data_IF_613781786823
#
_entry.id   IF_613781786823
#
_cell.length_a   1.000
_cell.length_b   1.000
_cell.length_c   1.000
_cell.angle_alpha   90.00
_cell.angle_beta   90.00
_cell.angle_gamma   90.00
#
_symmetry.space_group_name_H-M   'P 1'
#
loop_
_entity.id
_entity.type
_entity.pdbx_description
1 polymer ?
#
# COMPACT_ATOMS: atom_id res chain seq x y z
N UNK A 1 17.07 27.12 0.11
CA UNK A 1 15.65 27.24 1.28
C UNK A 1 14.74 26.31 1.20
N UNK A 2 14.01 26.16 0.08
CA UNK A 2 12.67 25.44 0.11
C UNK A 2 13.43 23.60 0.39
N UNK A 3 14.11 22.99 -0.14
CA UNK A 3 15.11 21.82 0.23
C UNK A 3 15.24 21.50 1.70
N UNK A 4 15.91 22.01 1.91
CA UNK A 4 16.06 21.89 3.64
C UNK A 4 14.67 22.23 4.56
N UNK A 5 14.01 23.00 4.25
CA UNK A 5 12.34 23.34 5.27
C UNK A 5 11.80 21.25 4.55
N UNK A 6 11.81 21.13 3.65
CA UNK A 6 11.34 19.61 3.65
C UNK A 6 12.22 18.57 4.02
N UNK A 7 13.68 18.76 4.34
CA UNK A 7 13.88 17.58 5.33
C UNK A 7 13.49 17.75 6.50
N UNK A 8 13.82 18.88 6.94
CA UNK A 8 13.02 19.56 8.47
C UNK A 8 12.13 19.02 8.80
N UNK A 9 10.56 19.14 8.14
CA UNK A 9 9.63 18.83 7.96
C UNK A 9 9.34 17.51 7.80
N UNK A 10 10.55 16.43 7.41
CA UNK A 10 10.29 15.27 7.53
C UNK A 10 10.47 14.37 8.83
N UNK A 11 11.88 15.24 8.58
CA UNK A 11 12.95 14.70 9.65
C UNK A 11 12.00 14.87 11.24
N UNK A 12 11.17 15.99 11.47
CA UNK A 12 10.39 16.43 12.84
C UNK A 12 8.96 15.37 12.33
N UNK A 13 8.39 15.29 11.26
CA UNK A 13 7.55 13.66 11.25
C UNK A 13 7.60 12.46 11.62
N UNK A 14 9.45 12.41 11.17
CA UNK A 14 9.65 10.83 11.75
C UNK A 14 10.00 11.16 12.97
N UNK A 15 10.60 11.84 13.68
CA UNK A 15 10.80 11.91 15.05
C UNK A 15 9.57 11.89 16.13
N UNK A 16 8.39 12.43 15.70
CA UNK A 16 7.29 12.63 15.85
C UNK A 16 6.35 11.29 15.98
N UNK A 17 7.09 10.86 15.06
CA UNK A 17 6.22 9.10 14.98
C UNK A 17 7.31 8.02 16.00
N UNK A 18 8.21 8.56 15.73
CA UNK A 18 9.40 7.70 17.26
C UNK A 18 8.93 7.84 18.26
N UNK A 19 8.72 9.06 18.50
CA UNK A 19 8.33 9.24 20.12
C UNK A 19 6.89 8.79 20.18
N UNK A 20 5.82 8.77 19.43
CA UNK A 20 4.76 7.88 19.48
C UNK A 20 4.64 6.62 19.85
N UNK A 21 5.21 5.85 19.02
CA UNK A 21 5.75 4.47 18.84
C UNK A 21 6.09 4.10 20.22
N UNK A 22 7.06 4.68 20.75
CA UNK A 22 7.79 4.55 21.85
C UNK A 22 6.63 4.82 22.88
N UNK A 23 6.20 5.89 23.04
CA UNK A 23 5.18 5.92 24.02
C UNK A 23 4.13 5.12 23.68
N UNK A 24 3.53 4.61 23.16
CA UNK A 24 2.75 3.12 22.59
C UNK A 24 3.23 2.13 23.33
N UNK A 25 4.50 2.08 22.95
CA UNK A 25 5.30 0.27 23.37
C UNK A 25 5.51 0.48 24.80
N UNK A 26 5.70 1.64 25.47
CA UNK A 26 5.79 2.36 26.74
C UNK A 26 4.52 1.73 27.57
N UNK A 27 3.62 2.18 27.33
CA UNK A 27 2.23 2.10 28.32
C UNK A 27 1.58 0.58 27.71
N UNK A 28 2.21 -0.17 28.74
CA UNK A 28 1.56 -1.40 29.33
C UNK A 28 -0.33 -1.66 28.63
N UNK A 29 -0.78 -2.28 28.03
CA UNK A 29 -2.24 -2.12 27.63
C UNK A 29 -2.93 -2.52 29.13
N UNK A 30 -2.76 -2.12 30.03
CA UNK A 30 -3.34 -2.62 31.33
C UNK A 30 -4.86 -2.03 31.28
N UNK A 31 -5.43 -2.99 31.69
CA UNK A 31 -6.99 -3.44 32.46
C UNK A 31 -7.26 -1.95 33.15
N UNK A 32 -7.47 -0.90 32.97
CA UNK A 32 -8.04 0.53 33.76
C UNK A 32 -9.36 0.33 33.80
N UNK A 33 -9.95 1.13 34.79
CA UNK A 33 -11.41 1.17 34.93
C UNK A 33 -12.05 1.91 33.15
N UNK A 34 -13.11 1.00 33.04
CA UNK A 34 -13.90 1.04 31.48
C UNK A 34 -14.46 2.60 31.56
N UNK A 35 -14.53 3.22 30.49
CA UNK A 35 -14.98 4.56 30.41
C UNK A 35 -14.76 5.55 31.19
N UNK A 36 -13.30 5.66 31.76
CA UNK A 36 -13.14 6.93 32.61
C UNK A 36 -13.31 7.96 31.34
N UNK A 37 -13.85 9.03 31.93
CA UNK A 37 -13.31 10.09 31.30
C UNK A 37 -11.78 11.01 31.03
N UNK A 38 -11.51 11.76 30.16
CA UNK A 38 -10.27 12.05 29.97
C UNK A 38 -9.57 12.79 31.46
N UNK A 39 -8.25 12.15 31.80
CA UNK A 39 -8.04 12.80 33.08
C UNK A 39 -6.28 13.29 32.57
N UNK A 40 -5.87 13.17 33.78
CA UNK A 40 -3.84 14.01 33.39
C UNK A 40 -3.19 12.61 33.44
N UNK A 41 -3.88 11.60 33.39
CA UNK A 41 -2.95 9.82 33.55
C UNK A 41 -3.57 9.55 31.84
N UNK A 42 -4.53 10.12 31.62
CA UNK A 42 -5.52 9.20 30.52
C UNK A 42 -5.74 9.96 29.37
N UNK A 43 -5.32 10.92 28.62
CA UNK A 43 -5.71 12.36 28.25
C UNK A 43 -7.14 11.78 26.97
N UNK A 44 -7.14 11.03 26.21
CA UNK A 44 -8.16 10.20 25.52
C UNK A 44 -9.48 9.43 26.75
N UNK A 45 -9.13 9.56 28.25
CA UNK A 45 -10.16 8.71 28.47
C UNK A 45 -10.05 6.98 28.53
N UNK A 46 -10.56 5.93 28.36
CA UNK A 46 -10.39 4.62 28.00
C UNK A 46 -11.56 4.42 27.63
N UNK A 47 -11.30 2.84 27.20
CA UNK A 47 -12.41 2.39 25.86
C UNK A 47 -13.44 1.26 27.15
N UNK A 48 -14.02 0.71 26.17
CA UNK A 48 -15.01 -0.26 27.02
C UNK A 48 -14.32 -1.01 27.58
N UNK A 49 -13.24 -1.42 27.35
CA UNK A 49 -12.47 -2.68 27.73
C UNK A 49 -11.28 -2.01 29.03
N UNK A 50 -11.56 -0.53 29.21
CA UNK A 50 -10.28 0.09 30.09
C UNK A 50 -9.21 0.34 29.67
N UNK A 51 -9.22 -0.18 28.56
CA UNK A 51 -7.87 0.74 27.81
C UNK A 51 -7.76 1.66 27.52
N UNK A 52 -6.23 2.32 27.46
CA UNK A 52 -6.16 4.26 27.32
C UNK A 52 -6.58 3.98 25.32
N UNK A 53 -7.33 5.06 25.56
CA UNK A 53 -7.79 5.11 24.24
C UNK A 53 -6.79 6.28 22.89
N UNK A 54 -6.23 6.66 23.44
CA UNK A 54 -4.63 7.37 23.05
C UNK A 54 -4.17 6.60 22.41
N UNK A 55 -3.18 5.75 23.29
CA UNK A 55 -2.65 4.63 22.90
C UNK A 55 -3.15 3.77 22.02
N UNK A 56 -4.16 3.28 21.89
CA UNK A 56 -4.67 2.51 20.78
C UNK A 56 -4.67 3.07 19.53
N UNK A 57 -5.09 4.68 19.61
CA UNK A 57 -5.39 5.52 18.55
C UNK A 57 -3.72 5.48 17.73
N UNK A 58 -2.74 5.61 18.47
CA UNK A 58 -1.52 5.65 17.79
C UNK A 58 -1.17 4.47 17.59
N UNK A 59 -1.09 3.33 17.79
CA UNK A 59 -0.99 1.73 17.70
C UNK A 59 -2.05 1.56 16.39
N UNK A 60 -3.06 1.73 16.84
CA UNK A 60 -4.31 1.32 15.67
C UNK A 60 -3.24 2.46 13.78
N UNK A 61 -3.40 3.44 14.58
CA UNK A 61 -2.50 3.92 13.40
C UNK A 61 -1.27 3.06 12.94
N UNK A 62 -0.14 3.17 13.24
CA UNK A 62 0.96 2.49 12.74
C UNK A 62 0.27 1.42 12.13
N UNK A 63 -0.09 0.04 12.97
CA UNK A 63 -0.53 -1.18 12.24
C UNK A 63 -1.42 -1.08 11.08
N UNK A 64 -2.22 0.05 10.65
CA UNK A 64 -2.98 0.70 9.35
C UNK A 64 -2.06 1.17 8.42
N UNK A 65 -1.37 2.04 8.72
CA UNK A 65 -0.11 2.37 7.82
C UNK A 65 0.89 1.53 7.74
N UNK A 66 1.37 0.40 8.18
CA UNK A 66 1.75 -0.69 8.02
C UNK A 66 1.44 -1.34 6.87
N UNK A 67 0.49 -1.96 7.22
CA UNK A 67 -0.66 -2.85 6.41
C UNK A 67 -0.47 -2.05 5.10
N UNK A 68 -0.75 -0.77 5.21
CA UNK A 68 -1.44 -0.01 3.43
C UNK A 68 0.29 0.13 3.04
N UNK A 69 1.20 0.24 3.70
CA UNK A 69 2.43 0.33 3.15
C UNK A 69 3.04 -0.97 2.14
N UNK A 70 2.57 -2.36 3.06
CA UNK A 70 3.18 -3.34 2.59
C UNK A 70 2.09 -4.16 1.05
N UNK A 71 1.04 -3.65 1.63
CA UNK A 71 -0.33 -3.83 0.23
C UNK A 71 -0.13 -3.16 -0.45
N UNK A 72 0.76 -1.55 -0.62
CA UNK A 72 1.14 -1.13 -1.78
C UNK A 72 2.12 -1.71 -2.51
N UNK A 73 2.74 -2.03 -1.88
CA UNK A 73 4.56 -2.04 -1.68
C UNK A 73 4.63 -3.82 -2.74
N UNK A 74 3.75 -4.73 -1.97
CA UNK A 74 3.69 -5.99 -2.76
C UNK A 74 2.72 -5.94 -4.18
N UNK A 75 1.61 -4.81 -4.03
CA UNK A 75 0.65 -4.76 -5.49
C UNK A 75 1.39 -3.88 -6.57
N UNK A 76 2.53 -2.82 -6.37
CA UNK A 76 3.14 -2.04 -7.42
C UNK A 76 4.27 -2.94 -7.66
N UNK A 77 4.90 -3.89 -6.82
CA UNK A 77 5.87 -4.78 -7.06
C UNK A 77 5.59 -6.01 -8.29
N UNK A 78 4.69 -6.42 -7.88
CA UNK A 78 3.39 -7.43 -9.01
C UNK A 78 2.79 -6.86 -10.33
N UNK A 79 2.62 -5.85 -10.23
CA UNK A 79 2.07 -5.31 -10.86
C UNK A 79 3.50 -4.28 -11.77
N UNK A 80 4.49 -4.32 -11.29
CA UNK A 80 5.70 -3.56 -12.43
C UNK A 80 6.53 -4.44 -12.87
N UNK A 81 6.65 -5.90 -12.29
CA UNK A 81 6.94 -7.13 -12.87
C UNK A 81 5.83 -7.59 -14.04
N UNK A 82 4.91 -7.77 -13.84
CA UNK A 82 3.75 -8.36 -15.22
C UNK A 82 3.69 -7.12 -15.68
N UNK A 83 3.94 -6.00 -15.46
CA UNK A 83 3.22 -4.87 -16.49
C UNK A 83 4.46 -4.34 -17.34
N UNK A 84 5.53 -4.41 -16.99
CA UNK A 84 6.64 -4.25 -17.55
C UNK A 84 6.56 -5.89 -18.73
N UNK A 85 6.44 -6.61 -18.66
CA UNK A 85 6.34 -8.37 -19.08
C UNK A 85 5.38 -8.05 -20.29
N UNK A 86 4.25 -7.64 -19.78
CA UNK A 86 3.12 -7.26 -20.63
C UNK A 86 3.65 -6.00 -21.80
N UNK A 87 4.52 -4.91 -20.96
CA UNK A 87 4.61 -3.90 -22.28
C UNK A 87 5.89 -3.99 -23.10
N UNK A 88 6.49 -5.02 -22.62
CA UNK A 88 7.94 -5.45 -23.75
C UNK A 88 7.05 -6.37 -24.79
N UNK A 89 6.50 -7.57 -24.59
CA UNK A 89 5.88 -8.23 -25.21
C UNK A 89 4.55 -8.03 -25.70
N UNK A 90 4.53 -8.11 -27.16
CA UNK A 90 3.51 -7.54 -28.17
C UNK A 90 2.42 -8.74 -29.00
N UNK A 91 2.70 -10.11 -27.69
CA UNK A 91 1.72 -11.29 -28.71
C UNK A 91 0.76 -11.59 -28.00
N UNK A 92 0.55 -12.87 -27.01
CA UNK A 92 -0.03 -13.56 -26.19
C UNK A 92 -0.20 -13.47 -24.72
N UNK A 93 1.54 -13.50 -24.53
CA UNK A 93 1.59 -12.79 -23.29
C UNK A 93 0.84 -11.80 -22.82
N UNK A 94 1.06 -10.56 -23.16
CA UNK A 94 0.21 -9.53 -23.35
C UNK A 94 -0.97 -9.71 -23.01
N UNK A 95 -1.63 -10.42 -24.14
CA UNK A 95 -3.42 -10.52 -24.20
C UNK A 95 -3.52 -11.45 -22.64
N UNK A 96 -3.10 -12.29 -22.56
CA UNK A 96 -3.27 -13.41 -21.21
C UNK A 96 -2.91 -12.38 -19.83
N UNK A 97 -1.59 -11.80 -19.64
CA UNK A 97 -1.99 -10.73 -18.63
C UNK A 97 -3.04 -9.60 -18.24
N UNK A 98 -2.96 -9.14 -19.65
CA UNK A 98 -4.74 -7.91 -19.73
C UNK A 98 -5.79 -8.67 -19.50
N UNK A 99 -5.72 -9.73 -19.89
CA UNK A 99 -7.20 -10.13 -19.70
C UNK A 99 -7.41 -10.62 -18.37
N UNK A 100 -6.78 -11.13 -17.64
CA UNK A 100 -6.69 -11.07 -16.15
C UNK A 100 -6.51 -9.85 -15.52
N UNK A 101 -5.99 -8.78 -15.75
CA UNK A 101 -6.21 -7.47 -15.42
C UNK A 101 -7.58 -6.60 -15.77
N UNK A 102 -7.86 -7.26 -17.11
CA UNK A 102 -9.17 -6.52 -17.15
C UNK A 102 -10.60 -7.49 -16.34
N UNK A 103 -10.22 -8.92 -15.87
CA UNK A 103 -10.73 -9.45 -15.14
C UNK A 103 -10.59 -8.91 -13.86
N UNK A 104 -9.82 -9.06 -13.28
CA UNK A 104 -9.82 -7.89 -11.74
C UNK A 104 -10.33 -6.40 -11.71
N UNK A 105 -10.13 -5.57 -12.90
CA UNK A 105 -10.50 -4.20 -13.09
C UNK A 105 -12.38 -4.19 -13.20
N UNK A 106 -12.89 -5.37 -13.91
CA UNK A 106 -14.38 -5.75 -13.96
C UNK A 106 -14.79 -5.54 -12.28
N UNK A 107 -14.33 -5.99 -11.24
CA UNK A 107 -14.93 -5.99 -10.23
C UNK A 107 -14.27 -4.69 -9.52
N UNK A 108 -14.96 -4.08 -8.29
CA UNK A 108 -14.65 -3.22 -7.21
C UNK A 108 -13.44 -3.90 -6.29
N UNK A 109 -12.08 -4.11 -6.17
CA UNK A 109 -11.25 -4.04 -5.40
C UNK A 109 -11.72 -4.71 -4.23
N UNK A 110 -12.45 -3.73 -3.73
CA UNK A 110 -12.91 -3.90 -2.29
C UNK A 110 -13.92 -5.11 -2.30
N UNK A 111 -14.90 -5.83 -3.04
CA UNK A 111 -15.48 -6.45 -3.13
C UNK A 111 -14.63 -8.10 -3.46
N UNK A 112 -13.51 -7.80 -4.54
CA UNK A 112 -12.40 -8.48 -4.53
C UNK A 112 -11.68 -9.19 -3.03
N UNK A 113 -11.49 -8.51 -2.22
CA UNK A 113 -11.21 -8.76 -1.02
C UNK A 113 -11.82 -9.24 -0.02
N UNK A 114 -13.35 -8.53 0.22
CA UNK A 114 -14.52 -9.60 0.64
C UNK A 114 -14.84 -10.85 0.31
N UNK A 115 -14.47 -11.47 -0.91
CA UNK A 115 -14.96 -12.41 -1.50
C UNK A 115 -13.75 -13.48 -0.74
N UNK A 116 -12.51 -13.13 -1.19
CA UNK A 116 -10.67 -14.07 -0.95
C UNK A 116 -11.17 -14.03 0.65
N UNK A 117 -11.73 -13.09 1.46
CA UNK A 117 -11.23 -13.32 2.88
C UNK A 117 -12.68 -14.52 3.51
N UNK A 118 -13.32 -14.06 3.32
CA UNK A 118 -14.54 -15.24 2.97
C UNK A 118 -14.14 -16.54 2.89
N UNK A 119 -13.37 -16.68 2.23
CA UNK A 119 -12.94 -17.96 1.64
C UNK A 119 -11.22 -18.50 2.31
N UNK A 120 -10.59 -16.98 2.52
CA UNK A 120 -9.33 -17.84 3.12
C UNK A 120 -9.83 -17.37 4.99
N UNK A 121 -8.61 -18.09 5.91
CA UNK A 121 -9.50 -17.95 7.54
C UNK A 121 -8.79 -16.31 7.54
N UNK A 122 -9.56 -15.26 8.23
CA UNK A 122 -9.21 -13.72 9.04
C UNK A 122 -8.02 -13.95 9.40
N UNK A 123 -7.18 -13.67 8.83
CA UNK A 123 -5.84 -13.26 9.30
C UNK A 123 -5.23 -12.25 8.76
N UNK A 124 -4.20 -11.73 9.45
CA UNK A 124 -3.50 -10.45 8.55
C UNK A 124 -2.51 -10.86 7.37
N UNK A 125 -2.15 -12.09 6.85
CA UNK A 125 -1.51 -12.59 5.89
C UNK A 125 -2.78 -12.94 4.81
N UNK A 126 -4.16 -13.15 5.12
CA UNK A 126 -4.79 -13.05 4.54
C UNK A 126 -5.69 -11.36 3.92
N UNK A 127 -5.88 -10.95 4.82
CA UNK A 127 -6.25 -9.67 4.31
C UNK A 127 -4.92 -9.07 3.25
N UNK A 128 -3.65 -9.26 3.75
CA UNK A 128 -2.72 -8.78 2.72
C UNK A 128 -2.57 -8.83 1.15
N UNK A 129 -3.13 -10.17 1.51
CA UNK A 129 -3.49 -11.02 0.12
C UNK A 129 -4.77 -10.42 -0.54
N UNK A 130 -5.69 -10.59 -0.12
CA UNK A 130 -7.20 -9.94 -0.31
C UNK A 130 -7.12 -8.80 -1.27
N UNK A 131 -6.31 -7.58 -0.34
CA UNK A 131 -6.27 -6.66 -0.87
C UNK A 131 -5.24 -6.63 -1.91
N UNK A 132 -3.71 -7.16 -1.97
CA UNK A 132 -3.33 -6.96 -3.06
C UNK A 132 -3.39 -7.29 -4.57
N UNK A 133 -3.90 -8.71 -4.24
CA UNK A 133 -4.84 -9.27 -5.31
C UNK A 133 -6.45 -8.49 -5.99
N UNK A 134 -6.61 -7.58 -5.09
CA UNK A 134 -8.20 -6.89 -5.15
C UNK A 134 -7.34 -5.69 -6.24
N UNK A 135 -5.76 -4.83 -6.08
CA UNK A 135 -5.62 -3.79 -6.31
C UNK A 135 -4.21 -3.96 -7.57
N UNK A 136 -3.98 -5.42 -7.89
CA UNK A 136 -2.38 -5.60 -8.69
C UNK A 136 -3.14 -5.45 -10.46
N UNK A 137 -4.23 -5.60 -10.50
CA UNK A 137 -5.07 -5.23 -11.80
C UNK A 137 -4.77 -3.49 -12.41
N UNK A 138 -5.04 -2.93 -11.23
CA UNK A 138 -4.50 -1.29 -11.74
C UNK A 138 -3.37 -1.45 -12.19
N UNK A 139 -2.43 -1.53 -11.16
CA UNK A 139 -0.64 -1.20 -11.25
C UNK A 139 -0.74 -2.20 -12.58
N UNK A 140 -0.97 -3.05 -12.38
CA UNK A 140 -0.54 -4.00 -13.80
C UNK A 140 -0.45 -3.32 -15.07
N UNK A 141 -1.81 -2.90 -15.64
CA UNK A 141 -2.46 -2.06 -16.69
C UNK A 141 -1.74 -0.46 -16.73
N UNK A 142 -1.20 -0.11 -15.82
CA UNK A 142 -0.83 1.16 -15.79
C UNK A 142 0.72 0.84 -16.05
N UNK A 143 1.17 -0.04 -15.52
CA UNK A 143 3.02 -0.26 -15.71
C UNK A 143 3.22 -0.63 -17.37
N UNK A 144 2.11 -1.62 -17.91
CA UNK A 144 1.80 -1.70 -19.14
C UNK A 144 2.00 -0.90 -20.11
N UNK A 145 1.14 0.45 -19.38
CA UNK A 145 0.72 1.41 -20.84
C UNK A 145 1.90 2.33 -20.71
N UNK A 146 2.38 2.50 -19.23
CA UNK A 146 3.83 3.51 -18.86
C UNK A 146 4.88 2.69 -20.19
N UNK A 147 5.07 1.36 -19.95
CA UNK A 147 5.85 0.80 -20.58
C UNK A 147 6.10 1.01 -22.07
N UNK A 148 4.99 0.67 -22.75
CA UNK A 148 4.66 0.86 -24.21
C UNK A 148 4.73 2.84 -24.48
N UNK A 149 4.23 3.42 -23.71
CA UNK A 149 4.73 5.04 -24.29
C UNK A 149 6.50 5.13 -24.09
N UNK A 150 6.85 4.67 -22.82
CA UNK A 150 8.60 4.86 -23.14
C UNK A 150 9.22 4.27 -24.19
N UNK A 151 8.56 2.93 -24.66
CA UNK A 151 9.27 2.60 -25.49
C UNK A 151 9.45 3.01 -26.79
N UNK A 152 8.56 3.86 -27.54
CA UNK A 152 8.05 4.52 -28.53
C UNK A 152 9.06 5.79 -28.44
N UNK A 153 9.57 6.46 -27.29
CA UNK A 153 9.96 7.54 -27.40
C UNK A 153 12.01 7.27 -27.79
N UNK A 154 12.60 8.12 -28.20
CA UNK A 154 13.12 8.69 -29.60
C UNK A 154 14.76 8.09 -28.72
N UNK A 155 15.12 8.63 -27.47
CA UNK A 155 16.25 7.91 -26.54
C UNK A 155 15.82 6.38 -26.50
N UNK A 156 15.26 5.57 -26.57
CA UNK A 156 14.67 4.16 -26.66
C UNK A 156 14.75 3.82 -27.79
N UNK A 157 14.77 4.02 -29.14
CA UNK A 157 14.37 3.65 -30.27
C UNK A 157 16.05 3.57 -30.72
N UNK A 158 16.94 4.79 -30.53
CA UNK A 158 18.41 5.54 -30.96
C UNK A 158 18.66 4.15 -30.11
N UNK A 159 18.98 3.35 -29.09
CA UNK A 159 19.00 2.79 -28.44
C UNK A 159 19.38 1.60 -28.63
N UNK A 160 18.40 0.48 -29.66
CA UNK A 160 18.03 -0.15 -30.06
C UNK A 160 18.88 -0.57 -31.36
N UNK A 161 18.73 0.86 -32.28
CA UNK A 161 19.59 0.90 -33.55
C UNK A 161 20.84 0.98 -33.45
N UNK A 162 21.50 1.40 -31.80
CA UNK A 162 22.51 1.33 -31.45
C UNK A 162 23.43 -0.24 -31.32
N UNK A 163 22.46 -1.25 -31.30
CA UNK A 163 22.90 -2.51 -31.27
C UNK A 163 22.44 -3.16 -29.45
N UNK A 164 21.61 -2.25 -28.86
CA UNK A 164 21.47 -2.92 -27.54
C UNK A 164 20.53 -3.80 -27.24
N UNK A 165 20.56 -4.78 -26.91
CA UNK A 165 19.39 -5.91 -26.50
C UNK A 165 18.52 -5.26 -25.55
N UNK A 166 17.25 -5.80 -26.18
CA UNK A 166 16.00 -5.69 -25.48
C UNK A 166 16.06 -5.51 -23.68
N UNK A 167 16.69 -6.16 -22.92
CA UNK A 167 16.72 -6.41 -21.82
C UNK A 167 18.06 -5.27 -21.14
N UNK A 168 18.60 -5.41 -22.05
CA UNK A 168 19.92 -4.11 -21.75
C UNK A 168 19.01 -2.45 -21.53
N UNK A 169 18.15 -2.14 -22.58
CA UNK A 169 17.53 -1.20 -23.45
C UNK A 169 16.26 -0.51 -21.90
N UNK A 170 15.57 -2.01 -21.59
CA UNK A 170 14.89 -1.97 -20.64
C UNK A 170 15.24 -1.76 -19.28
N UNK A 171 16.43 -2.47 -18.76
CA UNK A 171 16.92 -2.08 -17.36
C UNK A 171 17.56 -0.47 -17.28
N UNK A 172 18.21 -0.34 -18.64
CA UNK A 172 19.23 1.04 -18.06
C UNK A 172 18.23 2.50 -18.60
N UNK A 173 17.14 1.99 -19.41
CA UNK A 173 15.97 3.25 -20.05
C UNK A 173 14.72 3.15 -19.42
N UNK A 174 14.15 2.24 -19.55
CA UNK A 174 12.64 1.84 -19.35
C UNK A 174 12.55 2.01 -17.75
N UNK A 175 13.30 1.19 -17.11
CA UNK A 175 13.14 0.90 -15.77
C UNK A 175 13.11 2.15 -14.59
N UNK A 176 14.36 3.08 -15.03
CA UNK A 176 14.23 4.66 -14.12
C UNK A 176 13.38 5.19 -14.41
N UNK A 177 12.47 5.68 -15.70
CA UNK A 177 11.61 6.29 -15.95
C UNK A 177 10.24 5.65 -15.75
N UNK A 178 10.32 4.56 -15.29
CA UNK A 178 8.95 3.96 -14.51
C UNK A 178 9.10 4.39 -13.09
N UNK A 179 10.09 4.14 -12.55
CA UNK A 179 10.28 4.47 -10.80
C UNK A 179 10.01 5.66 -10.61
N UNK A 180 10.19 6.72 -11.80
CA UNK A 180 9.79 8.19 -11.12
C UNK A 180 8.10 8.52 -11.15
N UNK A 181 7.68 7.53 -11.87
CA UNK A 181 6.13 7.99 -11.69
C UNK A 181 5.65 7.04 -10.16
N UNK A 182 6.14 6.18 -9.85
CA UNK A 182 5.65 5.40 -8.58
C UNK A 182 5.54 6.40 -7.81
N UNK A 183 5.70 7.32 -7.24
CA UNK A 183 5.76 8.19 -6.00
C UNK A 183 4.47 8.66 -5.90
N UNK A 184 4.02 9.13 -7.19
CA UNK A 184 2.95 9.90 -7.49
C UNK A 184 2.15 8.80 -7.57
N UNK A 185 1.71 7.63 -8.06
CA UNK A 185 0.89 7.01 -7.85
C UNK A 185 0.70 6.19 -7.13
N UNK A 186 1.74 5.89 -5.84
CA UNK A 186 1.32 5.65 -4.73
C UNK A 186 1.14 6.35 -3.62
N UNK A 187 0.95 7.59 -3.83
CA UNK A 187 0.55 8.73 -3.01
C UNK A 187 -0.48 8.97 -3.10
N UNK A 188 -1.08 8.58 -4.43
CA UNK A 188 -2.44 9.22 -4.80
C UNK A 188 -3.44 7.61 -4.17
N UNK A 189 -3.17 6.80 -4.01
CA UNK A 189 -3.44 5.49 -3.89
C UNK A 189 -3.42 5.03 -2.30
N UNK A 190 -2.12 5.44 -1.82
CA UNK A 190 -2.35 5.57 -0.35
C UNK A 190 -3.43 5.65 0.70
N UNK A 191 -3.94 6.43 0.53
CA UNK A 191 -5.68 7.06 1.25
C UNK A 191 -6.79 6.22 0.80
N UNK A 192 -6.82 5.49 -0.51
CA UNK A 192 -8.08 4.61 -0.74
C UNK A 192 -7.39 3.60 -0.32
N UNK A 193 -6.36 2.92 -0.16
CA UNK A 193 -5.80 1.80 0.43
C UNK A 193 -6.20 1.73 1.90
N UNK A 194 -6.32 2.98 2.63
CA UNK A 194 -6.13 3.10 4.09
C UNK A 194 -7.76 2.60 4.17
N UNK A 195 -8.04 3.75 3.73
CA UNK A 195 -10.27 3.12 3.35
C UNK A 195 -10.56 1.76 3.46
N UNK A 196 -9.94 1.12 2.04
CA UNK A 196 -10.03 -0.06 1.67
C UNK A 196 -9.74 -1.05 3.52
N UNK A 197 -8.69 -1.14 3.66
CA UNK A 197 -8.63 -1.70 4.90
C UNK A 197 -9.50 -1.29 6.10
N UNK A 198 -9.86 -0.14 6.71
CA UNK A 198 -10.61 0.16 7.76
C UNK A 198 -12.30 0.17 7.05
N UNK A 199 -12.25 -0.24 6.26
CA UNK A 199 -13.74 -0.48 5.58
C UNK A 199 -14.08 -1.90 5.82
N UNK A 200 -12.88 -2.94 5.40
CA UNK A 200 -12.70 -4.35 6.24
C UNK A 200 -13.07 -4.57 7.21
N UNK A 201 -11.87 -3.79 8.04
CA UNK A 201 -12.30 -3.81 9.50
C UNK A 201 -13.28 -3.47 10.14
N UNK A 202 -13.79 -2.76 9.72
CA UNK A 202 -15.76 -2.12 9.94
C UNK A 202 -16.56 -3.39 9.81
N UNK A 203 -16.41 -3.92 8.97
CA UNK A 203 -17.17 -5.13 8.72
C UNK A 203 -16.78 -6.56 9.28
N UNK A 204 -15.58 -6.35 10.13
CA UNK A 204 -15.13 -7.68 11.56
C UNK A 204 -14.08 -8.35 10.43
N UNK A 205 -13.71 -7.95 9.20
CA UNK A 205 -12.95 -8.75 8.49
C UNK A 205 -11.56 -8.16 8.77
N UNK A 206 -10.99 -7.58 9.23
CA UNK A 206 -9.92 -6.64 9.74
C UNK A 206 -9.28 -7.40 10.15
N UNK A 207 -7.90 -7.22 11.24
CA UNK A 207 -7.35 -7.72 11.96
C UNK A 207 -7.87 -8.60 13.16
N UNK A 208 -7.62 -9.51 13.77
CA UNK A 208 -8.59 -10.06 15.09
C UNK A 208 -8.36 -9.18 16.46
N UNK A 209 -8.47 -8.59 17.06
CA UNK A 209 -8.26 -8.64 18.21
C UNK A 209 -7.68 -9.25 19.07
N UNK A 210 -6.74 -8.94 19.75
CA UNK A 210 -6.25 -7.49 20.47
C UNK A 210 -6.00 -6.58 19.89
N UNK A 211 -5.41 -7.02 18.64
CA UNK A 211 -4.51 -5.83 18.16
C UNK A 211 -5.31 -4.75 17.85
N UNK A 212 -4.84 -3.06 17.97
CA UNK A 212 -5.72 -2.11 17.53
C UNK A 212 -5.41 -1.78 16.38
N UNK A 213 -6.26 -1.22 15.11
CA UNK A 213 -6.33 -0.86 14.05
C UNK A 213 -7.35 0.30 13.91
N UNK A 214 -7.48 1.44 12.66
CA UNK A 214 -8.72 2.52 12.58
C UNK A 214 -9.68 1.82 12.10
N UNK A 215 -10.36 0.75 12.39
CA UNK A 215 -11.34 0.51 11.67
C UNK A 215 -12.39 0.01 12.56
#
# INVERSE_FOLDING_TARGET
>A
MKKYQTYIAIGSLLSLMVVLITYGLMQDMQHLNPLESPNGQHWLGTDQLGRDFLVRLIVGSLVTLSLTGIVILLSVCMGLIFGLIAGIERRWLDQIIMFVADMLLAIPSFIIALVILSLVSNSMIGLILALTIGWIGRYLRYFRNLTRDIQKRPFVQYARLSGNSTFKTTVTHVIPHLLSNIFALVTADFGKMMLSISGLAFLGLGIKPPTPELG
#
